data_IF_570529354441
#
_entry.id   IF_570529354441
#
_cell.length_a   1.000
_cell.length_b   1.000
_cell.length_c   1.000
_cell.angle_alpha   90.00
_cell.angle_beta   90.00
_cell.angle_gamma   90.00
#
_symmetry.space_group_name_H-M   'P 1'
#
loop_
_entity.id
_entity.type
_entity.pdbx_description
1 polymer ?
#
# COMPACT_ATOMS: atom_id res chain seq x y z
N UNK A 1 20.12 3.23 8.53
CA UNK A 1 19.49 2.81 7.27
C UNK A 1 18.38 1.94 6.87
N UNK A 2 17.77 1.28 6.35
CA UNK A 2 17.29 0.80 6.42
C UNK A 2 18.05 -1.01 5.72
N UNK A 3 17.74 -1.81 6.48
CA UNK A 3 18.06 -3.24 6.31
C UNK A 3 17.13 -4.47 6.04
N UNK A 4 17.47 -4.91 4.82
CA UNK A 4 16.31 -6.19 4.79
C UNK A 4 17.40 -7.09 4.91
N UNK A 5 16.61 -8.48 5.36
CA UNK A 5 17.24 -9.89 5.52
C UNK A 5 16.18 -11.16 5.55
N UNK A 6 16.91 -12.18 4.74
CA UNK A 6 15.87 -13.08 4.35
C UNK A 6 16.72 -14.57 5.07
N UNK A 7 15.52 -14.67 6.23
CA UNK A 7 15.95 -15.98 6.85
C UNK A 7 15.01 -17.28 6.72
N UNK A 8 15.48 -18.34 6.74
CA UNK A 8 14.87 -20.16 6.66
C UNK A 8 13.77 -20.06 8.02
N UNK A 9 12.89 -20.41 7.99
CA UNK A 9 11.84 -20.57 9.02
C UNK A 9 12.68 -21.50 9.98
N UNK A 10 13.96 -22.22 10.05
CA UNK A 10 14.98 -22.71 11.24
C UNK A 10 15.93 -21.83 11.66
N UNK A 11 15.59 -20.05 11.13
CA UNK A 11 16.21 -19.03 11.49
C UNK A 11 17.72 -19.22 10.65
N UNK A 12 18.32 -19.73 9.98
CA UNK A 12 18.82 -19.50 8.80
C UNK A 12 19.18 -18.12 8.01
N UNK A 13 20.01 -17.44 8.92
CA UNK A 13 19.97 -16.23 7.76
C UNK A 13 20.50 -16.46 6.68
N UNK A 14 20.19 -16.06 5.51
CA UNK A 14 20.56 -16.09 4.27
C UNK A 14 21.23 -14.95 3.65
N UNK A 15 20.92 -13.84 3.96
CA UNK A 15 21.31 -12.86 3.22
C UNK A 15 21.20 -11.37 3.67
N UNK A 16 22.12 -10.19 4.06
CA UNK A 16 21.24 -8.83 4.16
C UNK A 16 22.16 -7.75 3.40
N UNK A 17 20.97 -7.44 2.89
CA UNK A 17 20.73 -5.94 1.84
C UNK A 17 20.92 -4.68 2.61
N UNK A 18 22.17 -3.57 2.67
CA UNK A 18 21.80 -2.35 3.83
C UNK A 18 21.39 -1.44 2.25
N UNK A 19 20.18 -0.77 2.23
CA UNK A 19 20.19 0.18 1.30
C UNK A 19 20.78 1.70 1.69
N UNK A 20 21.85 1.33 2.61
CA UNK A 20 22.53 2.76 2.73
C UNK A 20 21.67 3.80 3.08
N UNK A 21 23.02 5.39 3.49
CA UNK A 21 22.55 6.17 3.83
C UNK A 21 22.02 7.35 2.81
N UNK A 22 21.63 6.80 1.45
CA UNK A 22 20.53 7.70 0.64
C UNK A 22 19.44 7.06 0.80
N UNK A 23 18.79 6.24 1.30
CA UNK A 23 17.53 5.88 1.15
C UNK A 23 17.47 5.90 2.59
N UNK A 24 16.23 6.91 2.92
CA UNK A 24 15.22 7.30 4.02
C UNK A 24 14.60 5.70 4.87
N UNK A 25 14.78 5.81 6.18
CA UNK A 25 14.07 4.94 7.09
C UNK A 25 12.40 5.73 7.50
N UNK A 26 11.49 5.02 7.37
CA UNK A 26 9.90 5.19 7.43
C UNK A 26 8.91 4.54 6.74
N UNK A 27 7.58 4.28 6.88
CA UNK A 27 6.44 3.63 6.34
C UNK A 27 6.62 3.80 5.04
N UNK A 28 6.33 5.04 4.68
CA UNK A 28 6.66 5.82 3.31
C UNK A 28 7.96 5.30 2.12
N UNK A 29 8.33 5.17 2.91
CA UNK A 29 10.24 5.49 2.14
C UNK A 29 10.43 3.81 1.30
N UNK A 30 10.84 2.96 1.80
CA UNK A 30 10.93 1.81 1.10
C UNK A 30 9.66 0.39 0.92
N UNK A 31 9.26 0.79 -0.49
CA UNK A 31 7.91 -0.34 -0.40
C UNK A 31 8.82 -1.14 -1.16
N UNK A 32 9.21 -2.72 -0.37
CA UNK A 32 9.79 -3.86 -1.18
C UNK A 32 9.06 -5.05 -1.71
N UNK A 33 8.77 -5.41 -2.95
CA UNK A 33 7.73 -6.71 -3.04
C UNK A 33 8.83 -7.77 -3.21
N UNK A 34 8.35 -9.07 -2.71
CA UNK A 34 8.87 -10.60 -2.74
C UNK A 34 8.15 -11.45 -3.17
N UNK A 35 8.46 -11.53 -4.79
CA UNK A 35 7.89 -12.26 -5.42
C UNK A 35 8.34 -13.37 -6.51
N UNK A 36 7.51 -14.35 -6.92
CA UNK A 36 8.65 -15.15 -8.47
C UNK A 36 8.02 -14.30 -9.64
N UNK A 37 9.04 -13.44 -9.81
CA UNK A 37 8.74 -12.37 -11.07
C UNK A 37 8.75 -13.13 -12.57
N UNK A 38 10.24 -13.87 -12.34
CA UNK A 38 10.01 -14.15 -13.75
C UNK A 38 9.69 -16.21 -13.92
N UNK A 39 9.44 -16.34 -13.10
CA UNK A 39 8.14 -17.69 -13.28
C UNK A 39 9.49 -19.28 -12.99
N UNK A 40 10.44 -19.04 -12.45
CA UNK A 40 11.51 -19.70 -12.09
C UNK A 40 11.48 -20.90 -10.75
N UNK A 41 10.28 -20.41 -10.11
CA UNK A 41 9.53 -21.21 -8.90
C UNK A 41 10.76 -20.23 -7.69
N UNK A 42 11.55 -19.61 -7.77
CA UNK A 42 12.18 -18.78 -6.60
C UNK A 42 11.86 -16.94 -6.65
N UNK A 43 11.30 -16.82 -5.36
CA UNK A 43 11.00 -14.92 -5.35
C UNK A 43 12.08 -14.22 -5.67
N UNK A 44 12.20 -13.60 -6.25
CA UNK A 44 13.28 -12.08 -6.06
C UNK A 44 12.13 -11.36 -5.30
N UNK A 45 13.50 -9.82 -4.59
CA UNK A 45 13.51 -9.14 -4.03
C UNK A 45 13.86 -7.58 -4.44
N UNK A 46 12.60 -6.90 -4.94
CA UNK A 46 12.48 -5.70 -5.71
C UNK A 46 12.32 -4.77 -5.08
N UNK A 47 13.09 -3.07 -4.88
CA UNK A 47 12.99 -2.32 -4.06
C UNK A 47 13.42 -1.04 -4.80
N UNK A 48 13.28 0.20 -4.13
CA UNK A 48 13.90 1.46 -4.47
C UNK A 48 15.20 1.14 -3.79
N UNK A 49 16.38 1.30 -4.55
CA UNK A 49 17.98 1.30 -3.98
C UNK A 49 18.11 2.61 -4.62
N UNK A 50 19.26 3.68 -3.92
CA UNK A 50 20.48 4.31 -3.96
C UNK A 50 21.76 4.14 -4.39
N UNK A 51 22.32 5.18 -4.49
CA UNK A 51 24.15 4.88 -4.37
C UNK A 51 24.42 5.11 -3.36
N UNK A 52 25.78 3.94 -2.76
CA UNK A 52 26.06 3.31 -1.52
C UNK A 52 24.85 2.27 -0.39
N UNK A 53 23.72 1.40 -1.78
CA UNK A 53 23.39 0.43 -1.30
C UNK A 53 24.01 -0.69 -1.67
N UNK A 54 24.10 -1.60 -0.54
CA UNK A 54 25.07 -2.67 -0.80
C UNK A 54 24.40 -3.93 -0.43
N UNK A 55 24.49 -5.10 -1.53
CA UNK A 55 23.62 -6.07 -2.29
C UNK A 55 23.80 -7.22 -0.77
N UNK A 56 23.44 -8.34 -0.94
CA UNK A 56 23.53 -9.50 -0.31
C UNK A 56 25.06 -10.07 -0.65
N UNK A 57 25.46 -10.03 -1.44
CA UNK A 57 27.00 -10.00 -1.94
C UNK A 57 28.08 -9.26 -1.39
N UNK A 58 27.60 -7.97 -0.75
CA UNK A 58 29.11 -7.39 -0.40
C UNK A 58 29.05 -6.36 -1.68
N UNK A 59 28.14 -6.42 -2.75
CA UNK A 59 28.56 -5.47 -4.06
C UNK A 59 27.81 -3.83 -3.75
N UNK A 60 28.39 -3.28 -4.09
CA UNK A 60 27.96 -1.34 -3.78
C UNK A 60 26.48 -1.12 -5.18
N UNK A 61 25.75 -0.74 -4.86
CA UNK A 61 24.72 -0.49 -6.42
C UNK A 61 25.52 1.45 -6.49
N UNK A 62 25.73 1.67 -7.28
CA UNK A 62 26.03 3.42 -7.44
C UNK A 62 26.96 3.62 -7.25
N UNK A 63 27.86 4.73 -6.44
CA UNK A 63 28.58 5.56 -5.64
C UNK A 63 28.79 5.49 -4.69
N UNK A 64 29.28 4.18 -3.66
CA UNK A 64 29.36 4.46 -2.08
C UNK A 64 30.00 6.05 -1.64
N UNK A 65 30.40 6.45 -2.12
CA UNK A 65 31.05 7.49 -1.75
C UNK A 65 30.28 9.09 -1.62
N UNK A 66 28.99 9.21 -2.37
CA UNK A 66 28.14 9.63 -2.22
C UNK A 66 27.49 10.04 -0.70
N UNK A 67 26.93 10.73 -0.11
CA UNK A 67 26.01 11.57 0.94
C UNK A 67 24.85 12.57 0.23
N UNK A 68 24.20 12.24 -0.11
CA UNK A 68 22.68 12.94 -0.43
C UNK A 68 22.05 13.50 0.42
N UNK A 69 22.49 12.99 1.72
CA UNK A 69 21.24 13.40 3.01
C UNK A 69 21.63 15.21 3.32
N UNK A 70 20.74 15.75 3.17
CA UNK A 70 20.58 17.11 3.84
C UNK A 70 21.23 17.27 5.28
N UNK A 71 22.51 17.62 5.80
CA UNK A 71 23.02 17.30 7.02
C UNK A 71 23.25 19.06 7.28
N UNK A 72 22.58 20.27 6.75
CA UNK A 72 22.46 21.09 7.41
C UNK A 72 21.56 21.35 8.56
N UNK A 73 21.87 21.90 9.97
CA UNK A 73 21.70 21.96 11.18
C UNK A 73 20.82 22.61 11.34
N UNK A 74 19.59 22.88 11.50
CA UNK A 74 18.31 23.79 12.13
C UNK A 74 18.83 25.16 12.83
N UNK A 75 18.41 26.01 12.83
CA UNK A 75 16.63 26.48 13.38
C UNK A 75 15.66 26.70 12.09
N UNK A 76 16.35 26.30 10.74
CA UNK A 76 15.29 26.72 10.23
C UNK A 76 15.32 25.87 8.66
N UNK A 77 15.78 24.12 8.74
CA UNK A 77 15.69 23.74 7.75
C UNK A 77 15.16 22.55 8.53
N UNK A 78 13.69 22.52 8.11
CA UNK A 78 12.77 21.28 7.57
C UNK A 78 12.95 19.81 6.58
N UNK A 79 14.28 19.95 5.95
CA UNK A 79 15.04 19.24 5.35
C UNK A 79 16.04 18.29 6.29
N UNK A 80 16.50 18.78 7.30
CA UNK A 80 17.63 17.80 7.20
C UNK A 80 17.14 16.30 7.83
N UNK A 81 18.65 15.61 7.10
CA UNK A 81 18.28 14.43 7.07
C UNK A 81 17.13 13.64 5.52
N UNK A 82 16.38 14.82 4.90
CA UNK A 82 16.06 13.70 3.95
C UNK A 82 16.87 13.88 2.44
N UNK A 83 16.51 13.20 1.51
CA UNK A 83 17.65 12.67 0.66
C UNK A 83 16.66 13.56 -0.76
N UNK A 84 17.06 14.53 -1.38
CA UNK A 84 16.01 15.20 -2.23
C UNK A 84 17.06 16.01 -3.70
N UNK A 85 18.15 14.93 -3.28
CA UNK A 85 19.28 14.87 -4.47
C UNK A 85 19.90 13.65 -4.78
N UNK A 86 20.58 13.33 -6.01
CA UNK A 86 21.14 12.38 -6.27
C UNK A 86 20.15 11.34 -6.84
N UNK A 87 21.05 10.54 -7.83
CA UNK A 87 20.40 9.01 -8.51
C UNK A 87 19.35 8.73 -7.69
N UNK A 88 18.01 8.14 -8.11
CA UNK A 88 17.38 6.97 -7.56
C UNK A 88 17.33 5.90 -8.52
N UNK A 89 16.92 4.71 -8.09
CA UNK A 89 17.51 3.51 -8.61
C UNK A 89 16.14 2.62 -8.08
N UNK A 90 15.58 1.60 -9.30
CA UNK A 90 14.82 0.25 -8.82
C UNK A 90 16.02 -1.04 -9.38
N UNK A 91 15.78 -1.95 -8.05
CA UNK A 91 16.56 -2.92 -8.34
C UNK A 91 15.98 -4.50 -7.76
N UNK A 92 16.11 -5.11 -8.84
CA UNK A 92 15.59 -6.70 -8.52
C UNK A 92 17.08 -7.35 -7.95
N UNK A 93 16.65 -7.95 -6.81
CA UNK A 93 17.75 -8.94 -5.98
C UNK A 93 16.97 -10.29 -6.02
N UNK A 94 17.99 -10.90 -6.48
CA UNK A 94 18.04 -12.69 -6.21
C UNK A 94 17.13 -12.93 -4.64
N UNK A 95 16.25 -13.56 -4.49
CA UNK A 95 15.82 -13.93 -3.24
C UNK A 95 16.23 -15.05 -2.63
N UNK A 96 17.68 -16.13 -3.12
CA UNK A 96 18.14 -16.92 -2.73
C UNK A 96 19.77 -16.11 -2.27
N UNK A 97 20.09 -15.14 -2.79
CA UNK A 97 21.08 -14.66 -3.09
C UNK A 97 21.79 -13.44 -1.82
N UNK A 98 20.76 -12.76 -2.21
CA UNK A 98 20.35 -10.36 -1.94
C UNK A 98 21.29 -10.56 -2.97
N UNK A 99 22.03 -11.00 -4.06
CA UNK A 99 22.23 -10.29 -5.26
C UNK A 99 21.40 -9.73 -5.92
N UNK A 100 22.34 -8.41 -6.09
CA UNK A 100 21.52 -7.10 -7.25
C UNK A 100 21.38 -7.77 -8.64
N UNK A 101 20.31 -8.16 -9.41
CA UNK A 101 20.08 -9.01 -10.71
C UNK A 101 20.16 -7.88 -11.82
N UNK A 102 19.69 -7.14 -11.23
CA UNK A 102 19.59 -6.03 -12.02
C UNK A 102 19.18 -4.56 -11.89
N UNK A 103 19.66 -3.36 -12.31
CA UNK A 103 19.17 -2.08 -11.53
C UNK A 103 19.16 -1.18 -13.03
N UNK A 104 17.93 -0.28 -12.57
CA UNK A 104 17.55 1.14 -13.70
C UNK A 104 17.31 2.33 -12.97
N UNK A 105 17.29 3.39 -13.61
CA UNK A 105 16.91 4.59 -13.05
C UNK A 105 15.53 4.21 -12.60
N UNK A 106 15.10 4.89 -11.31
CA UNK A 106 13.95 5.10 -10.35
C UNK A 106 12.63 5.85 -11.67
N UNK A 107 11.77 5.00 -11.99
CA UNK A 107 10.51 5.99 -12.49
C UNK A 107 9.80 5.61 -11.92
N UNK A 108 9.05 6.85 -11.59
CA UNK A 108 9.47 8.20 -12.01
C UNK A 108 9.90 8.81 -11.27
N UNK A 109 10.99 9.72 -12.03
CA UNK A 109 12.14 10.74 -11.40
C UNK A 109 11.19 11.53 -10.06
N UNK A 110 12.24 12.15 -9.47
CA UNK A 110 11.55 13.02 -8.32
C UNK A 110 11.39 14.33 -8.60
N UNK A 111 11.70 14.76 -10.35
CA UNK A 111 12.25 16.35 -10.14
C UNK A 111 10.89 16.55 -11.09
N UNK A 112 10.39 17.82 -10.60
CA UNK A 112 11.01 19.07 -9.81
C UNK A 112 9.92 18.01 -8.79
N UNK A 113 10.77 18.94 -7.51
CA UNK A 113 10.65 18.29 -5.72
C UNK A 113 8.94 18.92 -5.42
N UNK A 114 8.73 20.06 -6.24
CA UNK A 114 7.42 20.76 -6.32
C UNK A 114 6.88 20.33 -6.96
N UNK A 115 6.66 19.41 -7.88
CA UNK A 115 5.99 18.54 -8.94
C UNK A 115 4.70 18.00 -8.25
N UNK A 116 4.78 17.64 -7.09
CA UNK A 116 4.05 16.15 -6.12
C UNK A 116 2.81 16.99 -5.87
N UNK A 117 2.54 18.07 -6.03
CA UNK A 117 1.53 18.83 -5.46
C UNK A 117 -0.07 18.62 -5.87
N UNK A 118 -1.21 18.64 -5.28
CA UNK A 118 -2.47 18.66 -5.67
C UNK A 118 -3.65 18.45 -4.24
N UNK A 119 -4.50 17.87 -4.56
CA UNK A 119 -5.71 18.41 -3.96
C UNK A 119 -5.81 17.47 -2.71
N UNK A 120 -5.42 16.05 -2.73
CA UNK A 120 -5.20 14.85 -2.11
C UNK A 120 -4.78 15.38 0.08
N UNK A 121 -5.37 14.64 0.91
CA UNK A 121 -4.10 14.99 2.03
C UNK A 121 -4.92 16.64 2.56
N UNK A 122 -4.16 17.22 3.14
CA UNK A 122 -4.25 18.34 3.78
C UNK A 122 -4.44 19.65 2.33
N UNK A 123 -4.51 18.95 1.46
CA UNK A 123 -4.41 19.75 0.31
C UNK A 123 -3.26 20.53 -0.52
N UNK A 124 -3.04 21.74 -1.53
CA UNK A 124 -1.88 22.50 -1.45
C UNK A 124 -0.38 21.64 -1.61
N UNK A 125 0.35 22.54 -1.55
CA UNK A 125 1.90 22.84 -2.58
C UNK A 125 2.98 22.40 -1.24
N UNK A 126 3.47 21.45 -1.47
CA UNK A 126 4.76 21.02 -0.48
C UNK A 126 5.92 21.01 -1.95
N UNK A 127 7.31 21.44 -0.94
CA UNK A 127 8.50 21.27 -1.84
C UNK A 127 9.56 20.96 -0.70
N UNK A 128 9.24 20.67 0.60
CA UNK A 128 10.62 19.84 1.63
C UNK A 128 10.41 18.96 1.51
N UNK A 129 10.08 17.78 0.75
CA UNK A 129 10.13 16.24 0.43
C UNK A 129 9.50 15.60 1.12
N UNK A 130 7.84 15.92 1.67
CA UNK A 130 6.88 15.29 2.15
C UNK A 130 6.14 14.58 0.61
N UNK A 131 5.49 15.21 -0.24
CA UNK A 131 4.96 14.79 -1.35
C UNK A 131 5.51 13.37 -2.34
N UNK A 132 6.09 14.47 -2.39
CA UNK A 132 7.64 13.56 -3.52
C UNK A 132 7.97 12.34 -3.15
N UNK A 133 8.50 12.06 -1.45
CA UNK A 133 8.59 10.83 -0.91
C UNK A 133 7.23 9.48 -0.22
N UNK A 134 6.50 9.64 -1.24
CA UNK A 134 5.37 8.89 -0.91
C UNK A 134 5.69 7.82 -1.95
N UNK A 135 5.74 6.55 -0.98
CA UNK A 135 5.69 5.54 -2.50
C UNK A 135 4.75 4.69 -1.66
N UNK A 136 3.88 3.80 -2.51
CA UNK A 136 3.73 2.54 -2.53
C UNK A 136 4.03 1.49 -3.52
N UNK A 137 3.74 0.39 -3.47
CA UNK A 137 4.26 -0.64 -4.64
C UNK A 137 3.14 -1.69 -4.62
N UNK A 138 2.83 -2.83 -5.81
CA UNK A 138 2.53 -3.95 -5.85
C UNK A 138 2.98 -5.14 -6.78
N UNK A 139 2.46 -5.95 -6.60
CA UNK A 139 3.09 -7.09 -7.58
C UNK A 139 0.97 -7.26 -8.55
N UNK A 140 1.29 -7.55 -9.72
CA UNK A 140 0.03 -7.52 -9.96
C UNK A 140 -0.03 -8.71 -11.65
N UNK A 141 -0.65 -9.54 -12.01
CA UNK A 141 -0.98 -9.80 -13.32
C UNK A 141 -1.62 -9.30 -14.67
N UNK A 142 -0.74 -8.29 -14.78
CA UNK A 142 -1.17 -7.58 -15.65
C UNK A 142 -1.66 -7.88 -17.09
N UNK A 143 -1.15 -9.39 -17.48
CA UNK A 143 -1.37 -9.68 -18.56
C UNK A 143 -2.31 -11.02 -18.07
N UNK A 144 -2.60 -11.11 -16.98
CA UNK A 144 -3.70 -12.36 -16.93
C UNK A 144 -2.91 -13.63 -16.33
N UNK A 145 -1.34 -13.47 -16.47
CA UNK A 145 -0.79 -15.05 -16.24
C UNK A 145 0.62 -14.82 -15.79
N UNK A 146 1.27 -13.99 -15.71
CA UNK A 146 2.60 -13.30 -15.00
C UNK A 146 2.54 -12.32 -14.25
N UNK A 147 3.55 -12.02 -13.18
CA UNK A 147 3.23 -11.27 -12.38
C UNK A 147 4.50 -9.79 -13.11
N UNK A 148 3.75 -8.83 -12.97
CA UNK A 148 4.55 -7.72 -13.09
C UNK A 148 4.51 -6.73 -11.43
N UNK A 149 5.84 -6.23 -11.39
CA UNK A 149 6.09 -5.22 -10.38
C UNK A 149 5.66 -3.69 -10.64
N UNK A 150 5.01 -2.92 -9.88
CA UNK A 150 4.43 -1.43 -9.96
C UNK A 150 5.03 -0.82 -8.97
N UNK A 151 5.68 -0.07 -9.00
CA UNK A 151 6.19 0.88 -8.31
C UNK A 151 5.56 2.21 -8.75
N UNK A 152 5.08 2.81 -7.56
CA UNK A 152 4.30 4.22 -7.56
C UNK A 152 5.09 5.51 -6.75
N UNK A 153 5.00 6.32 -6.97
CA UNK A 153 4.88 7.68 -6.00
C UNK A 153 4.15 8.87 -6.54
N UNK A 154 3.77 9.72 -5.32
CA UNK A 154 2.59 10.04 -5.10
C UNK A 154 1.67 10.08 -4.82
N UNK A 155 0.52 10.69 -4.12
CA UNK A 155 -1.07 10.41 -3.76
C UNK A 155 -1.61 10.97 -3.97
N UNK A 156 -0.87 12.28 -2.73
CA UNK A 156 -1.72 13.54 -2.08
C UNK A 156 -1.85 14.60 -3.39
N UNK A 157 -1.39 14.33 -4.83
CA UNK A 157 -1.19 15.16 -6.05
C UNK A 157 -0.96 14.37 -6.63
N UNK A 158 -0.21 15.04 -7.31
CA UNK A 158 0.69 14.40 -8.65
C UNK A 158 0.80 12.63 -8.85
N UNK A 159 -0.05 11.26 -9.37
CA UNK A 159 0.16 10.13 -8.61
C UNK A 159 0.66 9.32 -9.88
N UNK A 160 2.14 8.69 -9.88
CA UNK A 160 2.41 7.84 -10.78
C UNK A 160 2.48 6.43 -10.94
N UNK A 161 2.15 5.39 -11.47
CA UNK A 161 2.32 4.02 -11.59
C UNK A 161 3.38 3.60 -12.34
N UNK A 162 4.43 2.76 -12.62
CA UNK A 162 5.43 2.34 -13.46
C UNK A 162 5.51 1.07 -13.17
N UNK A 163 4.66 0.50 -14.16
CA UNK A 163 4.87 -1.07 -14.49
C UNK A 163 6.25 -1.78 -14.93
N UNK A 164 6.65 -2.46 -14.67
CA UNK A 164 7.67 -3.48 -15.11
C UNK A 164 7.66 -4.77 -15.40
N UNK A 165 8.52 -5.46 -16.00
CA UNK A 165 8.35 -6.91 -16.16
C UNK A 165 9.72 -7.15 -16.37
N UNK A 166 10.12 -8.61 -15.07
CA UNK A 166 11.43 -8.69 -14.82
C UNK A 166 11.34 -10.17 -15.54
N UNK A 167 11.91 -10.81 -16.74
CA UNK A 167 11.58 -11.91 -17.72
C UNK A 167 12.85 -12.05 -17.79
N UNK A 168 13.90 -13.31 -18.05
CA UNK A 168 14.69 -14.15 -18.78
C UNK A 168 15.91 -12.91 -18.48
N UNK A 169 16.06 -12.78 -17.41
CA UNK A 169 17.08 -11.38 -16.66
C UNK A 169 17.27 -10.82 -17.37
N UNK A 170 16.11 -10.12 -17.63
CA UNK A 170 16.03 -8.72 -18.14
C UNK A 170 14.74 -8.18 -17.28
N UNK A 171 15.03 -6.90 -17.12
CA UNK A 171 13.64 -5.88 -16.63
C UNK A 171 13.60 -4.59 -17.49
N UNK A 172 12.34 -4.81 -17.75
CA UNK A 172 11.45 -3.80 -18.89
C UNK A 172 10.58 -3.20 -18.41
N UNK A 173 10.15 -1.96 -18.28
CA UNK A 173 8.88 -1.03 -18.36
C UNK A 173 8.13 -1.35 -19.35
N UNK A 174 6.71 -1.86 -18.57
CA UNK A 174 5.52 -2.08 -19.28
C UNK A 174 4.67 -1.20 -19.60
N UNK A 175 4.50 -0.16 -19.43
CA UNK A 175 3.84 1.36 -19.07
C UNK A 175 4.06 2.50 -17.95
N UNK A 176 3.78 3.67 -17.91
CA UNK A 176 3.40 4.01 -17.09
C UNK A 176 2.43 5.10 -16.84
N UNK A 177 1.69 4.92 -15.83
CA UNK A 177 0.44 6.00 -15.57
C UNK A 177 1.07 7.10 -15.31
N UNK A 178 0.98 8.12 -15.85
CA UNK A 178 1.24 9.63 -14.67
C UNK A 178 -0.13 10.53 -14.82
N UNK A 179 -0.56 11.30 -13.07
CA UNK A 179 -1.63 12.31 -13.68
C UNK A 179 -0.99 13.70 -13.84
N UNK A 180 0.15 13.68 -13.93
CA UNK A 180 1.30 15.03 -14.48
C UNK A 180 1.13 15.94 -13.45
N UNK A 181 0.18 16.52 -12.73
CA UNK A 181 -0.23 17.65 -11.81
C UNK A 181 -1.69 17.69 -10.91
N UNK A 182 -1.58 18.64 -10.55
CA UNK A 182 -2.94 18.76 -9.17
C UNK A 182 -3.94 18.57 -9.94
N UNK A 183 -4.35 19.46 -11.40
CA UNK A 183 -5.38 19.35 -11.86
C UNK A 183 -5.87 18.24 -12.44
N UNK A 184 -5.18 16.98 -12.51
CA UNK A 184 -5.85 15.95 -13.24
C UNK A 184 -7.00 15.24 -12.49
N UNK A 185 -7.87 14.63 -12.61
CA UNK A 185 -8.76 13.97 -12.00
C UNK A 185 -8.31 12.67 -10.98
N UNK A 186 -7.26 12.23 -11.30
CA UNK A 186 -6.81 10.85 -11.08
C UNK A 186 -5.54 11.59 -9.79
N UNK A 187 -5.31 12.82 -9.81
CA UNK A 187 -4.36 13.07 -8.78
C UNK A 187 -5.31 13.66 -7.88
N UNK A 188 -4.37 13.39 -6.77
CA UNK A 188 -5.00 13.44 -5.30
C UNK A 188 -5.82 12.28 -4.43
N UNK A 189 -5.81 11.19 -5.39
CA UNK A 189 -6.81 10.02 -5.18
C UNK A 189 -6.12 8.52 -4.36
N UNK A 190 -4.53 8.80 -4.20
CA UNK A 190 -4.26 7.58 -3.72
C UNK A 190 -4.24 7.43 -2.21
N UNK A 191 -3.94 6.02 -1.86
CA UNK A 191 -4.01 6.12 0.04
C UNK A 191 -2.62 5.61 0.41
N UNK A 192 -2.55 5.26 1.18
CA UNK A 192 -1.38 5.24 1.71
C UNK A 192 -1.22 3.30 1.81
N UNK A 193 -1.70 2.68 1.09
CA UNK A 193 -2.15 1.35 0.56
C UNK A 193 -2.59 1.48 -0.66
N UNK A 194 -2.85 0.49 -1.41
CA UNK A 194 -3.52 -0.37 -2.52
C UNK A 194 -4.03 -1.43 -2.58
N UNK A 195 -4.51 -1.77 -3.89
CA UNK A 195 -5.44 -3.70 -3.46
C UNK A 195 -4.99 -3.35 -4.94
N UNK A 196 -4.54 -4.97 -5.56
CA UNK A 196 -5.02 -5.45 -6.78
C UNK A 196 -5.91 -6.34 -7.00
N UNK A 197 -6.62 -6.58 -8.30
CA UNK A 197 -7.97 -7.08 -8.14
C UNK A 197 -8.49 -7.27 -9.89
N UNK A 198 -8.65 -7.96 -10.22
CA UNK A 198 -9.48 -8.41 -11.71
C UNK A 198 -10.61 -7.98 -11.40
N UNK A 199 -11.46 -6.47 -11.34
CA UNK A 199 -12.29 -5.47 -11.45
C UNK A 199 -13.17 -5.61 -12.23
N UNK A 200 -12.82 -5.69 -13.44
CA UNK A 200 -13.64 -5.86 -14.85
C UNK A 200 -13.92 -7.16 -15.21
N UNK A 201 -13.56 -8.31 -14.58
CA UNK A 201 -13.80 -9.60 -15.31
C UNK A 201 -13.53 -10.10 -16.43
N UNK A 202 -11.87 -9.64 -16.97
CA UNK A 202 -11.36 -9.77 -18.28
C UNK A 202 -10.19 -11.36 -18.27
N UNK A 203 -9.78 -11.05 -16.67
CA UNK A 203 -8.96 -12.13 -16.23
C UNK A 203 -7.42 -11.25 -15.82
N UNK A 204 -7.55 -9.80 -15.97
CA UNK A 204 -6.20 -9.80 -15.60
C UNK A 204 -6.46 -8.67 -14.28
N UNK A 205 -5.82 -7.99 -13.80
CA UNK A 205 -5.40 -7.57 -12.64
C UNK A 205 -5.68 -5.87 -12.57
N UNK A 206 -6.45 -5.33 -12.25
CA UNK A 206 -6.72 -3.60 -11.94
C UNK A 206 -5.72 -2.80 -10.96
N UNK A 207 -5.37 -1.81 -10.59
CA UNK A 207 -4.42 -1.17 -9.59
C UNK A 207 -6.00 -0.43 -8.76
N UNK A 208 -6.25 -0.66 -7.80
CA UNK A 208 -7.41 0.04 -7.07
C UNK A 208 -6.22 0.74 -5.86
N UNK A 209 -5.84 1.84 -6.52
CA UNK A 209 -5.48 3.07 -6.02
C UNK A 209 -5.98 4.04 -4.94
N UNK A 210 -6.63 3.50 -4.03
CA UNK A 210 -7.81 4.00 -3.11
C UNK A 210 -8.76 4.75 -3.47
N UNK A 211 -9.07 6.26 -3.86
CA UNK A 211 -10.00 6.45 -4.94
C UNK A 211 -10.01 6.41 -6.30
N UNK A 212 -9.26 6.23 -7.18
CA UNK A 212 -9.10 5.60 -8.63
C UNK A 212 -8.61 4.15 -8.69
N UNK A 213 -9.06 3.68 -9.85
CA UNK A 213 -8.47 2.46 -10.31
C UNK A 213 -7.59 2.57 -11.76
N UNK A 214 -6.53 1.90 -12.41
CA UNK A 214 -5.88 1.97 -13.22
C UNK A 214 -5.88 0.96 -13.58
N UNK A 215 -6.24 0.31 -14.85
CA UNK A 215 -6.54 -0.03 -15.76
C UNK A 215 -4.84 -1.39 -15.84
N UNK A 216 -5.15 -2.76 -16.44
CA UNK A 216 -4.18 -3.37 -16.44
C UNK A 216 -3.07 -2.91 -17.61
N UNK A 217 -3.36 -2.12 -18.43
CA UNK A 217 -2.60 -1.55 -19.51
C UNK A 217 -2.34 0.16 -19.15
N UNK A 218 -2.47 0.17 -18.39
CA UNK A 218 -1.63 1.50 -17.28
C UNK A 218 -2.70 2.86 -17.69
N UNK A 219 -4.09 2.94 -18.43
CA UNK A 219 -4.59 3.92 -18.69
C UNK A 219 -5.76 4.10 -16.93
N UNK A 220 -5.83 5.15 -17.00
CA UNK A 220 -6.77 5.40 -15.46
C UNK A 220 -8.50 4.85 -16.06
N UNK A 221 -9.27 3.89 -15.33
CA UNK A 221 -10.28 3.42 -15.53
C UNK A 221 -11.38 4.78 -15.05
N UNK A 222 -10.81 4.53 -13.85
CA UNK A 222 -11.78 5.79 -13.37
C UNK A 222 -11.52 6.48 -12.18
N UNK A 223 -11.89 7.56 -11.96
CA UNK A 223 -11.34 8.27 -10.39
C UNK A 223 -12.88 8.44 -9.96
N UNK A 224 -13.32 8.42 -8.58
CA UNK A 224 -14.06 8.60 -7.82
C UNK A 224 -14.21 10.53 -7.35
N UNK A 225 -12.94 10.79 -7.22
CA UNK A 225 -13.10 12.05 -6.31
C UNK A 225 -12.76 12.25 -5.43
N UNK A 226 -13.41 11.39 -4.36
CA UNK A 226 -13.40 11.11 -2.94
C UNK A 226 -11.97 11.51 -2.16
N UNK A 227 -10.65 11.34 -2.93
CA UNK A 227 -10.06 12.15 -2.59
C UNK A 227 -8.78 10.93 -2.25
N UNK A 228 -7.76 11.36 -1.05
CA UNK A 228 -7.16 10.55 -0.03
C UNK A 228 -7.93 9.89 1.28
N UNK A 229 -6.92 8.72 1.15
CA UNK A 229 -7.47 8.01 2.32
C UNK A 229 -6.26 7.10 3.58
N UNK A 230 -6.66 6.26 4.43
CA UNK A 230 -5.78 5.70 5.44
C UNK A 230 -5.87 4.55 5.81
N UNK A 231 -7.22 3.82 4.90
CA UNK A 231 -7.58 2.21 5.06
C UNK A 231 -8.55 2.31 3.58
N UNK A 232 -8.11 1.01 3.17
CA UNK A 232 -8.91 0.47 1.95
C UNK A 232 -9.07 -1.07 1.62
N UNK A 233 -10.71 -1.40 1.70
CA UNK A 233 -10.37 -3.06 1.67
C UNK A 233 -11.63 -3.12 0.43
N UNK A 234 -11.09 -4.24 -0.56
CA UNK A 234 -11.60 -4.58 -1.66
C UNK A 234 -11.62 -6.02 -1.71
N UNK A 235 -12.93 -6.45 -2.10
CA UNK A 235 -13.68 -7.36 -2.15
C UNK A 235 -15.11 -7.84 -2.61
N UNK A 236 -15.13 -9.08 -2.69
CA UNK A 236 -17.04 -9.17 -3.12
C UNK A 236 -17.70 -8.44 -1.33
N UNK A 237 -18.24 -7.60 -1.12
CA UNK A 237 -18.72 -7.06 -0.07
C UNK A 237 -20.25 -7.23 0.09
N UNK A 238 -20.87 -7.15 -1.05
CA UNK A 238 -21.81 -7.35 -1.50
C UNK A 238 -22.38 -8.27 -2.24
N UNK A 239 -22.33 -9.15 -1.99
CA UNK A 239 -22.91 -10.85 -2.51
C UNK A 239 -24.42 -10.75 -3.47
N UNK A 240 -24.66 -9.75 -3.31
CA UNK A 240 -26.16 -9.64 -4.34
C UNK A 240 -26.04 -9.24 -4.91
N UNK A 241 -24.76 -8.75 -5.11
CA UNK A 241 -24.04 -7.89 -6.67
C UNK A 241 -22.97 -8.46 -7.20
N UNK A 242 -23.19 -8.69 -8.53
CA UNK A 242 -22.01 -9.16 -9.39
C UNK A 242 -20.80 -8.40 -9.14
N UNK A 243 -20.04 -8.50 -9.32
CA UNK A 243 -18.47 -7.83 -9.32
C UNK A 243 -17.90 -7.42 -7.73
N UNK A 244 -16.88 -6.62 -7.84
CA UNK A 244 -16.24 -6.43 -6.14
C UNK A 244 -16.81 -5.12 -5.98
N UNK A 245 -16.57 -4.79 -4.54
CA UNK A 245 -16.86 -3.59 -3.90
C UNK A 245 -15.25 -3.08 -3.65
N UNK A 246 -15.40 -1.78 -3.08
CA UNK A 246 -14.14 -0.99 -2.56
C UNK A 246 -14.78 -0.11 -1.02
N UNK A 247 -14.77 -0.55 -0.28
CA UNK A 247 -14.79 0.23 0.80
C UNK A 247 -13.42 1.10 1.41
N UNK A 248 -13.67 2.31 1.33
CA UNK A 248 -12.59 3.26 2.35
C UNK A 248 -12.93 4.25 2.60
N UNK A 249 -11.83 5.13 3.48
CA UNK A 249 -12.20 6.07 4.45
C UNK A 249 -11.65 7.33 3.88
N UNK A 250 -11.81 8.44 4.12
CA UNK A 250 -11.18 9.55 3.31
C UNK A 250 -10.48 10.41 4.73
N UNK A 251 -9.67 10.89 4.40
CA UNK A 251 -8.98 12.63 5.01
C UNK A 251 -9.70 13.30 4.37
N UNK A 252 -10.80 13.94 5.07
CA UNK A 252 -11.73 15.14 5.03
C UNK A 252 -10.92 16.13 6.04
N UNK A 253 -10.05 16.77 6.09
CA UNK A 253 -9.41 17.31 7.02
C UNK A 253 -9.18 18.83 6.33
N UNK A 254 -8.96 20.01 6.97
CA UNK A 254 -8.52 21.41 6.42
C UNK A 254 -9.24 22.03 5.69
N UNK A 255 -10.78 21.72 6.41
CA UNK A 255 -12.15 22.30 5.80
C UNK A 255 -12.09 22.03 4.41
N UNK A 256 -12.10 20.96 4.04
CA UNK A 256 -12.34 20.17 3.18
C UNK A 256 -13.81 19.66 2.68
N UNK A 257 -14.55 19.18 1.62
CA UNK A 257 -15.99 18.43 1.29
C UNK A 257 -15.80 17.40 1.23
N UNK A 258 -16.82 16.42 1.26
CA UNK A 258 -16.66 14.86 1.23
C UNK A 258 -17.19 14.04 1.87
N UNK A 259 -17.50 12.42 1.83
CA UNK A 259 -17.87 11.39 2.65
C UNK A 259 -16.42 11.22 3.13
N UNK A 260 -16.74 10.75 4.47
CA UNK A 260 -15.32 10.22 5.28
C UNK A 260 -15.31 8.71 4.77
N UNK A 261 -16.19 8.34 4.71
CA UNK A 261 -16.73 6.20 4.55
C UNK A 261 -17.66 6.62 2.96
N UNK A 262 -16.98 5.93 2.34
CA UNK A 262 -17.73 5.34 0.98
C UNK A 262 -17.63 3.51 0.85
N UNK A 263 -18.81 3.45 -0.07
CA UNK A 263 -18.57 1.75 -0.98
C UNK A 263 -18.69 1.84 -2.46
N UNK A 264 -17.87 2.07 -3.77
CA UNK A 264 -18.11 1.99 -4.69
C UNK A 264 -17.80 0.67 -5.83
N UNK A 265 -18.42 1.18 -6.29
CA UNK A 265 -18.47 -0.48 -7.02
C UNK A 265 -17.00 -0.86 -8.31
N UNK A 266 -16.25 -1.34 -8.53
CA UNK A 266 -14.41 -1.15 -8.14
C UNK A 266 -14.46 -1.62 -9.69
N UNK A 267 -15.43 -1.35 -10.45
CA UNK A 267 -15.26 -1.48 -11.76
C UNK A 267 -15.08 -0.13 -12.26
N UNK A 268 -16.99 0.43 -11.93
CA UNK A 268 -17.40 1.84 -12.79
C UNK A 268 -17.26 2.73 -11.95
N UNK A 269 -16.63 2.76 -10.57
CA UNK A 269 -17.13 3.58 -9.41
C UNK A 269 -18.22 4.33 -8.92
N UNK A 270 -19.45 3.50 -9.60
CA UNK A 270 -20.72 4.06 -8.99
C UNK A 270 -20.71 4.12 -7.65
N UNK A 271 -21.18 5.25 -6.90
CA UNK A 271 -20.85 5.23 -5.14
C UNK A 271 -22.43 4.44 -4.62
N UNK A 272 -22.17 3.24 -4.24
CA UNK A 272 -23.27 2.70 -3.66
C UNK A 272 -23.71 2.90 -1.77
N UNK A 273 -22.40 3.70 -1.29
CA UNK A 273 -22.76 4.08 0.04
C UNK A 273 -21.95 5.50 0.70
N UNK A 274 -22.71 6.36 1.29
CA UNK A 274 -21.45 7.44 1.69
C UNK A 274 -21.92 7.78 3.21
N UNK A 275 -20.91 7.97 4.12
CA UNK A 275 -21.13 8.03 5.41
C UNK A 275 -19.74 8.87 6.28
N UNK A 276 -20.39 9.70 7.19
CA UNK A 276 -19.58 10.79 7.93
C UNK A 276 -19.20 11.45 6.72
N UNK A 277 -19.97 12.46 6.56
CA UNK A 277 -19.95 13.69 5.60
C UNK A 277 -19.11 14.78 6.43
N UNK A 278 -18.08 15.42 5.75
CA UNK A 278 -17.43 16.59 6.31
C UNK A 278 -16.61 16.25 7.56
N UNK A 279 -16.20 14.67 7.63
CA UNK A 279 -15.29 14.15 8.83
C UNK A 279 -14.42 13.30 8.40
N UNK A 280 -13.09 13.92 9.05
CA UNK A 280 -11.77 13.12 8.50
C UNK A 280 -11.93 11.70 9.25
N UNK A 281 -11.75 10.55 8.64
CA UNK A 281 -11.59 9.38 9.02
C UNK A 281 -10.91 8.52 8.47
N UNK A 282 -9.60 8.13 9.61
CA UNK A 282 -8.15 7.85 9.58
C UNK A 282 -8.15 6.12 9.88
N UNK A 283 -9.57 5.67 9.92
CA UNK A 283 -9.59 4.36 10.10
C UNK A 283 -10.79 3.53 9.67
N UNK A 284 -11.10 2.64 8.99
CA UNK A 284 -12.13 2.08 8.55
C UNK A 284 -11.52 0.23 8.05
N UNK A 285 -12.75 -0.49 8.36
CA UNK A 285 -12.54 -2.23 8.24
C UNK A 285 -14.07 -2.36 7.30
N UNK A 286 -13.82 -3.25 6.29
CA UNK A 286 -15.39 -4.15 6.03
C UNK A 286 -14.81 -5.44 5.52
N UNK A 287 -15.45 -6.22 6.03
CA UNK A 287 -16.14 -7.61 5.95
C UNK A 287 -16.84 -8.70 6.66
N UNK A 288 -16.67 -9.90 6.38
CA UNK A 288 -17.82 -10.65 7.13
C UNK A 288 -17.35 -10.78 8.76
N UNK A 289 -17.88 -10.62 9.47
CA UNK A 289 -17.49 -10.98 10.95
C UNK A 289 -18.54 -11.43 12.25
N UNK A 290 -19.95 -10.94 11.31
CA UNK A 290 -21.27 -11.52 11.92
C UNK A 290 -22.31 -12.41 11.20
N UNK A 291 -22.23 -13.82 11.09
CA UNK A 291 -22.69 -14.45 10.81
C UNK A 291 -24.44 -14.65 10.33
N UNK A 292 -24.64 -13.38 11.51
CA UNK A 292 -26.08 -12.81 11.20
C UNK A 292 -26.48 -11.97 9.77
N UNK A 293 -25.67 -11.56 9.61
CA UNK A 293 -25.49 -11.20 8.36
C UNK A 293 -24.99 -11.54 7.18
N UNK A 294 -26.01 -11.68 6.22
CA UNK A 294 -25.17 -11.73 4.58
C UNK A 294 -24.45 -10.71 4.37
N UNK A 295 -23.18 -11.01 3.61
CA UNK A 295 -21.87 -10.39 2.92
C UNK A 295 -21.28 -9.91 3.76
N UNK A 296 -20.42 -8.66 3.90
CA UNK A 296 -19.55 -8.14 4.70
C UNK A 296 -20.65 -6.87 5.63
N UNK A 297 -19.85 -6.82 6.79
CA UNK A 297 -19.89 -5.38 7.24
C UNK A 297 -18.83 -4.74 7.51
N UNK A 298 -19.07 -3.35 7.96
CA UNK A 298 -18.17 -2.20 7.92
C UNK A 298 -18.42 -1.44 9.15
N UNK A 299 -17.20 -0.72 9.35
CA UNK A 299 -16.84 0.27 10.68
C UNK A 299 -16.01 1.21 10.37
N UNK A 300 -15.83 2.26 10.85
CA UNK A 300 -14.71 2.86 11.04
C UNK A 300 -14.68 4.04 11.99
N UNK A 301 -13.80 4.68 12.27
CA UNK A 301 -13.42 5.57 13.17
C UNK A 301 -14.86 6.72 13.19
N UNK A 302 -15.46 7.06 14.22
CA UNK A 302 -16.46 7.89 14.19
C UNK A 302 -17.98 6.93 13.74
N UNK A 303 -17.91 5.93 13.37
CA UNK A 303 -19.23 5.45 12.62
C UNK A 303 -20.13 5.44 13.38
N UNK A 304 -19.99 5.61 14.90
CA UNK A 304 -20.90 4.96 16.20
C UNK A 304 -22.09 3.63 16.03
N UNK A 305 -20.86 2.42 14.97
CA UNK A 305 -22.03 1.40 14.74
C UNK A 305 -21.04 0.59 13.89
N UNK A 306 -21.60 -0.67 14.27
CA UNK A 306 -20.95 -1.52 12.88
C UNK A 306 -22.60 -1.08 11.85
N UNK A 307 -22.06 -2.00 10.64
CA UNK A 307 -23.47 -1.30 9.23
C UNK A 307 -23.43 -2.72 8.71
N UNK A 308 -24.09 -2.82 7.43
CA UNK A 308 -24.38 -3.31 6.34
C UNK A 308 -23.41 -3.03 5.41
N UNK A 309 -22.93 -3.60 4.66
CA UNK A 309 -22.54 -2.81 2.90
C UNK A 309 -23.57 -1.73 3.05
N UNK A 310 -24.83 -2.23 3.02
CA UNK A 310 -26.09 -1.27 2.18
C UNK A 310 -26.18 0.04 3.51
N UNK A 311 -25.26 0.00 4.45
CA UNK A 311 -25.94 1.61 5.39
C UNK A 311 -26.68 1.80 6.45
N UNK A 312 -27.27 0.38 6.55
CA UNK A 312 -28.05 -0.22 8.11
C UNK A 312 -27.07 -0.58 9.28
N UNK A 313 -27.79 -0.10 10.14
CA UNK A 313 -26.96 -0.36 11.44
C UNK A 313 -27.54 -1.61 11.87
N UNK A 314 -26.24 -2.62 11.98
CA UNK A 314 -26.25 -3.94 13.11
C UNK A 314 -26.28 -3.83 14.03
N UNK A 315 -25.70 -3.08 14.89
CA UNK A 315 -25.16 -3.19 16.15
C UNK A 315 -24.02 -2.20 16.80
N UNK A 316 -23.66 -2.84 17.94
CA UNK A 316 -22.21 -1.73 18.34
C UNK A 316 -21.13 -2.39 17.29
N UNK A 317 -19.96 -1.37 16.93
CA UNK A 317 -18.83 -1.71 16.16
C UNK A 317 -17.89 -2.58 17.10
N UNK A 318 -16.86 -3.21 16.53
CA UNK A 318 -15.88 -4.05 17.46
C UNK A 318 -14.87 -2.65 17.92
N UNK A 319 -14.18 -3.06 18.75
CA UNK A 319 -13.13 -2.08 19.17
C UNK A 319 -12.02 -1.53 18.60
N UNK A 320 -12.01 -2.82 17.45
CA UNK A 320 -10.46 -2.30 17.03
C UNK A 320 -10.54 -2.35 15.38
N UNK A 321 -10.01 -0.98 14.48
CA UNK A 321 -10.27 -1.26 13.27
C UNK A 321 -8.56 -0.78 12.53
N UNK A 322 -8.36 -2.04 12.59
CA UNK A 322 -7.44 -2.61 11.75
C UNK A 322 -7.05 -3.57 10.89
N UNK A 323 -6.68 -4.96 10.96
CA UNK A 323 -6.49 -5.84 10.13
C UNK A 323 -8.18 -6.98 10.60
N UNK A 324 -8.07 -8.06 9.57
CA UNK A 324 -8.97 -8.74 9.84
C UNK A 324 -7.76 -10.42 9.23
N UNK A 325 -8.37 -11.43 10.38
CA UNK A 325 -8.00 -12.41 10.14
C UNK A 325 -8.91 -13.84 10.61
N UNK A 326 -8.46 -14.91 9.29
CA UNK A 326 -9.81 -16.01 9.74
C UNK A 326 -8.70 -16.54 10.88
N UNK A 327 -8.83 -17.28 11.83
CA UNK A 327 -8.33 -17.60 13.00
C UNK A 327 -9.06 -18.24 13.83
N UNK A 328 -10.09 -19.02 13.84
CA UNK A 328 -11.11 -20.44 14.53
C UNK A 328 -11.00 -20.97 13.01
N UNK A 329 -11.98 -21.57 13.45
CA UNK A 329 -13.03 -22.81 12.42
C UNK A 329 -14.26 -22.29 11.55
N UNK A 330 -14.93 -21.34 11.97
CA UNK A 330 -16.01 -21.09 11.18
C UNK A 330 -15.72 -19.96 10.32
N UNK A 331 -16.77 -19.50 9.08
CA UNK A 331 -16.48 -18.55 7.70
C UNK A 331 -16.04 -17.02 8.20
N UNK A 332 -16.55 -16.68 9.51
CA UNK A 332 -16.52 -15.06 9.62
C UNK A 332 -15.09 -15.02 10.12
N UNK A 333 -14.34 -13.57 9.81
CA UNK A 333 -13.27 -13.05 10.47
C UNK A 333 -13.11 -12.35 11.36
N UNK A 334 -12.16 -13.07 12.32
CA UNK A 334 -11.85 -12.10 13.68
C UNK A 334 -10.93 -10.68 13.28
N UNK A 335 -10.88 -10.43 14.12
CA UNK A 335 -9.87 -8.96 14.23
C UNK A 335 -8.39 -8.70 15.00
N UNK A 336 -7.63 -8.36 13.82
CA UNK A 336 -5.99 -8.56 14.20
C UNK A 336 -5.70 -7.04 15.03
N UNK A 337 -5.29 -7.11 15.87
CA UNK A 337 -4.79 -5.43 16.23
C UNK A 337 -3.47 -5.22 17.64
N UNK A 338 -2.69 -4.89 17.05
CA UNK A 338 -1.63 -5.05 18.26
C UNK A 338 -0.84 -6.05 18.21
N UNK A 339 -1.07 -6.93 19.26
CA UNK A 339 -0.40 -8.15 19.92
C UNK A 339 -1.40 -9.40 20.06
N UNK A 340 -2.83 -8.77 19.23
CA UNK A 340 -3.73 -9.82 19.71
C UNK A 340 -5.13 -10.07 18.89
N UNK A 341 -6.00 -11.23 19.20
CA UNK A 341 -7.17 -11.38 18.38
C UNK A 341 -8.33 -11.39 19.03
N UNK A 342 -9.44 -10.91 18.47
CA UNK A 342 -10.80 -10.66 18.91
C UNK A 342 -11.78 -11.25 17.78
N UNK A 343 -12.66 -11.75 18.51
CA UNK A 343 -13.85 -11.98 17.56
C UNK A 343 -14.87 -11.35 18.62
N UNK A 344 -15.60 -11.11 17.32
CA UNK A 344 -16.92 -10.21 17.44
C UNK A 344 -18.14 -10.76 18.50
N UNK A 345 -18.51 -9.86 19.03
CA UNK A 345 -19.89 -10.37 20.38
C UNK A 345 -19.04 -11.74 20.99
N UNK A 346 -17.79 -11.77 21.26
CA UNK A 346 -17.24 -12.91 21.76
C UNK A 346 -15.92 -12.19 22.72
N UNK A 347 -15.46 -11.58 22.60
CA UNK A 347 -14.24 -10.97 22.60
C UNK A 347 -12.64 -11.44 22.30
N UNK A 348 -11.39 -11.29 23.05
CA UNK A 348 -10.57 -11.78 23.37
C UNK A 348 -10.04 -13.42 23.30
N UNK A 349 -10.07 -13.57 22.33
CA UNK A 349 -9.45 -15.18 21.88
C UNK A 349 -8.01 -15.69 21.92
N UNK A 350 -7.08 -14.66 21.46
CA UNK A 350 -5.43 -14.88 21.61
C UNK A 350 -5.22 -13.78 21.80
N UNK A 351 -3.90 -13.51 22.80
CA UNK A 351 -2.78 -12.85 22.86
C UNK A 351 -1.27 -13.66 22.91
N UNK A 352 -0.51 -13.36 21.58
CA UNK A 352 0.56 -13.60 21.62
C UNK A 352 1.64 -12.52 22.79
N UNK A 353 1.70 -13.88 23.42
CA UNK A 353 2.48 -12.87 24.82
C UNK A 353 3.94 -13.11 24.85
N UNK A 354 4.68 -11.84 24.89
CA UNK A 354 6.01 -12.06 24.81
C UNK A 354 5.91 -11.24 23.51
N UNK A 355 5.41 -10.46 22.32
CA UNK A 355 5.64 -10.29 21.45
C UNK A 355 5.04 -8.73 21.43
N UNK A 356 5.37 -8.04 20.59
CA UNK A 356 4.60 -6.45 20.36
C UNK A 356 4.59 -6.11 18.85
N UNK A 357 3.55 -4.76 18.30
CA UNK A 357 3.46 -4.83 17.02
C UNK A 357 4.42 -3.67 16.86
N UNK A 358 4.17 -3.58 15.43
CA UNK A 358 5.38 -2.59 14.75
C UNK A 358 4.22 -0.94 14.62
N UNK A 359 5.00 -0.38 13.97
CA UNK A 359 4.24 1.13 13.45
C UNK A 359 3.75 2.10 14.30
N UNK A 360 3.98 1.79 16.19
CA UNK A 360 3.26 2.57 16.42
C UNK A 360 1.91 2.45 16.62
N UNK A 361 0.71 3.56 16.65
CA UNK A 361 -0.27 3.82 16.68
C UNK A 361 -1.18 2.88 15.56
N UNK A 362 -0.79 2.48 14.67
CA UNK A 362 -0.76 1.18 13.26
C UNK A 362 -0.56 -0.22 13.92
N UNK A 363 0.40 -0.05 14.70
CA UNK A 363 0.05 -1.36 15.48
C UNK A 363 -0.18 -3.00 14.86
N UNK A 364 0.39 -2.65 13.73
CA UNK A 364 0.32 -3.45 12.85
C UNK A 364 1.03 -5.14 12.96
N UNK A 365 0.71 -6.57 12.84
CA UNK A 365 1.89 -7.33 12.97
C UNK A 365 2.93 -7.07 12.03
N UNK A 366 3.82 -8.17 12.33
CA UNK A 366 5.15 -8.21 11.31
C UNK A 366 4.89 -8.64 9.82
N UNK A 367 3.74 -9.32 9.92
CA UNK A 367 3.22 -10.23 8.97
C UNK A 367 1.74 -10.98 9.38
N UNK A 368 0.98 -10.96 8.55
CA UNK A 368 -0.71 -12.13 8.55
C UNK A 368 -0.87 -12.38 7.17
N UNK A 369 -0.78 -13.76 7.10
CA UNK A 369 -0.60 -14.76 6.03
C UNK A 369 -1.04 -15.86 6.45
N UNK A 370 -1.46 -16.85 5.70
CA UNK A 370 -1.55 -18.00 5.27
C UNK A 370 -0.10 -18.81 4.68
N UNK A 371 0.71 -19.02 5.69
CA UNK A 371 2.04 -19.59 4.68
C UNK A 371 2.26 -21.11 5.00
N UNK A 372 1.50 -22.06 5.96
CA UNK A 372 1.50 -22.95 6.81
C UNK A 372 0.07 -23.51 6.87
N UNK A 373 -0.40 -24.70 6.31
CA UNK A 373 -1.41 -25.66 7.10
C UNK A 373 -2.47 -25.52 6.32
N UNK A 374 -3.69 -25.17 7.22
CA UNK A 374 -4.77 -24.84 5.95
C UNK A 374 -5.08 -23.65 5.85
N UNK A 375 -6.31 -23.18 5.78
CA UNK A 375 -6.55 -22.13 5.19
C UNK A 375 -6.46 -20.31 5.89
N UNK A 376 -6.44 -20.89 7.00
CA UNK A 376 -6.13 -19.80 8.20
C UNK A 376 -5.45 -18.71 8.14
#
# INVERSE_FOLDING_TARGET
>A
PPIFQAYKMDGTLLWTINLGRNIREGAHYTQFMVYDLDGDGIAEFACKTADGTVDGKGKVIGDSTKDWRNLSVPPKNTFYGKILNGPEYFTIFSGKTGEALATTDYMPSRYPTNGWNGHGGNGGSDDSGNRVDRFTACVAYLDGVHPSVIMCRGYYGRSVLAAWDWRNGKLTSRWVFDSKNGENPYSGQGYHNLSVADVDGDGKDEIVYGSMVVDDNGKGLFSTGFRHGDALHVTDLDISRPGLEVFGVHEIEEGTKGPGATVYDARTGETLFKGSMDQDVGRGVADDIDPSNPGAEMWWSGSGGLYSVKGVRLGDAPRSTNFLSWWDGDLNRELLDGNHIDKYKIGRIFTAEGCISNNGTKSTPALSADLFGDWR
#
